data_IF_934944468260
#
_entry.id   IF_934944468260
#
_cell.length_a   1.000
_cell.length_b   1.000
_cell.length_c   1.000
_cell.angle_alpha   90.00
_cell.angle_beta   90.00
_cell.angle_gamma   90.00
#
_symmetry.space_group_name_H-M   'P 1'
#
loop_
_entity.id
_entity.type
_entity.pdbx_description
1 polymer ?
#
# COMPACT_ATOMS: atom_id res chain seq x y z
N UNK A 1 -28.33 22.27 26.58
CA UNK A 1 -27.83 21.29 27.05
C UNK A 1 -27.96 19.98 25.96
N UNK A 2 -27.02 19.57 25.82
CA UNK A 2 -27.02 18.50 25.17
C UNK A 2 -27.68 18.13 23.84
N UNK A 3 -26.43 17.84 22.63
CA UNK A 3 -26.41 17.14 21.43
C UNK A 3 -25.87 16.03 21.75
N UNK A 4 -26.11 14.66 22.36
CA UNK A 4 -25.29 13.55 22.09
C UNK A 4 -24.96 13.49 20.75
N UNK A 5 -23.57 13.52 20.80
CA UNK A 5 -22.85 13.09 19.10
C UNK A 5 -22.68 11.74 19.49
N UNK A 6 -23.12 10.78 19.40
CA UNK A 6 -22.55 9.60 19.03
C UNK A 6 -21.37 9.07 18.34
N UNK A 7 -20.39 8.97 18.92
CA UNK A 7 -19.48 7.99 18.15
C UNK A 7 -19.40 6.99 17.71
N UNK A 8 -20.49 6.16 16.99
CA UNK A 8 -20.62 5.28 16.16
C UNK A 8 -20.11 5.01 14.72
N UNK A 9 -18.55 5.08 14.82
CA UNK A 9 -17.64 5.26 13.52
C UNK A 9 -16.85 3.88 13.33
N UNK A 10 -17.43 2.29 13.17
CA UNK A 10 -17.01 1.26 13.51
C UNK A 10 -16.75 1.22 11.86
N UNK A 11 -15.44 2.11 11.33
CA UNK A 11 -14.77 1.22 10.47
C UNK A 11 -14.83 0.03 9.86
N UNK A 12 -15.38 -0.40 8.50
CA UNK A 12 -15.53 -1.85 7.40
C UNK A 12 -13.98 -2.03 7.24
N UNK A 13 -12.82 -1.62 7.44
CA UNK A 13 -11.25 -1.99 6.78
C UNK A 13 -11.04 -2.69 8.50
N UNK A 14 -11.69 -2.94 9.22
CA UNK A 14 -11.67 -3.49 10.57
C UNK A 14 -11.84 -5.43 9.97
N UNK A 15 -11.99 -5.89 9.18
CA UNK A 15 -12.88 -7.14 9.24
C UNK A 15 -11.48 -8.16 9.47
N UNK A 16 -10.09 -7.65 8.50
CA UNK A 16 -9.36 -8.87 8.33
C UNK A 16 -8.73 -9.27 9.10
N UNK A 17 -7.72 -7.17 9.96
CA UNK A 17 -7.09 -7.39 11.04
C UNK A 17 -7.62 -7.75 12.16
N UNK A 18 -9.08 -7.25 12.02
CA UNK A 18 -9.65 -7.68 13.60
C UNK A 18 -10.29 -9.35 14.13
N UNK A 19 -10.26 -10.04 12.33
CA UNK A 19 -10.88 -11.36 12.59
C UNK A 19 -9.34 -11.60 13.18
N UNK A 20 -8.06 -11.43 12.86
CA UNK A 20 -6.73 -11.92 13.68
C UNK A 20 -7.02 -11.33 15.10
N UNK A 21 -7.04 -10.29 15.26
CA UNK A 21 -7.09 -9.59 17.07
C UNK A 21 -8.07 -10.72 17.60
N UNK A 22 -9.28 -10.86 17.11
CA UNK A 22 -10.70 -11.53 17.89
C UNK A 22 -9.98 -13.08 17.71
N UNK A 23 -9.66 -13.56 16.66
CA UNK A 23 -8.90 -14.85 17.08
C UNK A 23 -7.97 -14.61 18.14
N UNK A 24 -6.81 -13.94 18.16
CA UNK A 24 -5.80 -13.86 19.19
C UNK A 24 -6.44 -14.12 20.60
N UNK A 25 -7.31 -12.92 20.67
CA UNK A 25 -8.42 -12.65 21.98
C UNK A 25 -8.53 -13.73 22.67
N UNK A 26 -9.33 -14.75 21.06
CA UNK A 26 -10.37 -15.65 22.15
C UNK A 26 -9.35 -17.05 22.29
N UNK A 27 -8.42 -17.15 21.84
CA UNK A 27 -7.50 -18.27 21.54
C UNK A 27 -6.73 -17.78 23.09
N UNK A 28 -6.23 -16.85 23.28
CA UNK A 28 -5.31 -16.80 24.60
C UNK A 28 -5.31 -15.91 25.52
N UNK A 29 -6.82 -16.01 25.31
CA UNK A 29 -7.61 -14.70 26.60
C UNK A 29 -6.60 -13.60 27.05
N UNK A 30 -6.91 -12.45 25.64
CA UNK A 30 -5.85 -11.33 25.65
C UNK A 30 -6.82 -10.28 24.99
N UNK A 31 -6.72 -9.14 26.00
CA UNK A 31 -7.37 -7.87 25.91
C UNK A 31 -7.23 -7.39 24.20
N UNK A 32 -8.02 -7.09 24.11
CA UNK A 32 -8.76 -6.63 22.36
C UNK A 32 -7.74 -5.25 22.26
N UNK A 33 -7.77 -4.50 23.32
CA UNK A 33 -7.44 -3.33 23.15
C UNK A 33 -5.89 -3.37 23.26
N UNK A 34 -5.50 -3.85 23.67
CA UNK A 34 -3.95 -3.86 24.22
C UNK A 34 -3.55 -4.70 22.60
N UNK A 35 -4.06 -5.63 22.10
CA UNK A 35 -3.54 -6.46 20.89
C UNK A 35 -3.77 -5.58 19.62
N UNK A 36 -4.76 -4.84 19.75
CA UNK A 36 -5.24 -3.55 18.72
C UNK A 36 -3.46 -2.59 18.87
N UNK A 37 -3.29 -2.18 19.82
CA UNK A 37 -2.23 -1.17 20.03
C UNK A 37 -1.25 -1.56 19.72
N UNK A 38 -1.03 -3.35 19.79
CA UNK A 38 0.42 -3.69 19.62
C UNK A 38 0.53 -3.68 17.71
N UNK A 39 -0.38 -4.12 17.47
CA UNK A 39 -0.57 -4.20 16.28
C UNK A 39 -0.50 -3.06 15.13
N UNK A 40 -1.19 -1.65 15.86
CA UNK A 40 -1.39 -0.57 15.01
C UNK A 40 0.29 -0.16 15.42
N UNK A 41 0.74 -0.22 16.58
CA UNK A 41 2.50 -0.06 16.16
C UNK A 41 3.42 -0.96 15.53
N UNK A 42 2.86 -2.17 15.72
CA UNK A 42 4.12 -2.86 14.69
C UNK A 42 3.87 -2.78 12.86
N UNK A 43 2.81 -2.09 13.01
CA UNK A 43 2.60 -1.23 11.37
C UNK A 43 3.20 -0.27 11.19
N UNK A 44 3.32 0.77 11.89
CA UNK A 44 3.75 2.12 12.06
C UNK A 44 5.31 1.45 12.37
N UNK A 45 5.99 0.79 13.10
CA UNK A 45 7.11 0.29 13.03
C UNK A 45 7.32 -0.04 11.34
N UNK A 46 7.13 -0.89 10.79
CA UNK A 46 7.49 -1.38 9.39
C UNK A 46 7.28 -0.41 8.76
N UNK A 47 5.99 0.35 8.76
CA UNK A 47 5.99 1.22 7.24
C UNK A 47 7.17 2.26 7.62
N UNK A 48 7.53 2.86 8.73
CA UNK A 48 9.30 3.77 8.99
C UNK A 48 10.10 2.93 8.38
N UNK A 49 10.29 1.74 9.04
CA UNK A 49 11.06 0.58 7.91
C UNK A 49 11.00 0.34 6.72
N UNK A 50 9.93 0.65 5.80
CA UNK A 50 10.29 0.34 4.61
C UNK A 50 10.34 1.59 3.99
N UNK A 51 9.98 2.70 4.33
CA UNK A 51 10.52 3.91 3.83
C UNK A 51 11.92 4.18 4.29
N UNK A 52 12.72 4.18 5.23
CA UNK A 52 13.84 3.68 5.40
C UNK A 52 14.95 3.17 4.00
N UNK A 53 14.19 1.86 4.05
CA UNK A 53 14.68 1.01 3.49
C UNK A 53 15.03 1.37 1.70
N UNK A 54 13.72 2.34 1.41
CA UNK A 54 13.58 2.57 0.17
C UNK A 54 14.42 4.33 0.00
N UNK A 55 14.55 4.49 0.78
CA UNK A 55 15.36 5.79 1.01
C UNK A 55 16.78 5.54 0.95
N UNK A 56 16.88 4.59 1.58
CA UNK A 56 18.49 3.93 1.65
C UNK A 56 19.06 3.38 0.14
N UNK A 57 18.00 2.24 -0.80
CA UNK A 57 17.74 2.11 -1.79
C UNK A 57 18.26 2.57 -2.77
N UNK A 58 17.26 3.66 -3.06
CA UNK A 58 17.31 5.36 -3.66
C UNK A 58 18.98 5.82 -3.71
N UNK A 59 19.46 6.10 -2.26
CA UNK A 59 21.01 6.76 -1.97
C UNK A 59 22.20 5.96 -2.36
N UNK A 60 22.11 4.74 -2.37
CA UNK A 60 22.69 3.63 -2.81
C UNK A 60 22.61 3.63 -3.99
N UNK A 61 21.47 3.67 -5.12
CA UNK A 61 21.59 3.96 -6.67
C UNK A 61 21.85 5.16 -7.14
N UNK A 62 21.95 5.81 -6.51
CA UNK A 62 22.73 8.00 -6.68
C UNK A 62 24.33 7.47 -6.26
N UNK A 63 24.68 7.21 -5.41
CA UNK A 63 26.02 6.22 -5.08
C UNK A 63 26.97 5.77 -6.13
N UNK A 64 25.88 4.80 -6.66
CA UNK A 64 26.49 3.58 -7.75
C UNK A 64 26.31 4.36 -8.74
N UNK A 65 25.22 5.52 -9.27
CA UNK A 65 25.60 6.33 -10.19
C UNK A 65 24.78 5.76 -11.44
N UNK A 66 23.82 4.80 -10.88
CA UNK A 66 22.24 4.25 -11.25
C UNK A 66 21.58 5.34 -11.47
N UNK A 67 20.91 6.04 -10.34
CA UNK A 67 20.50 7.27 -10.61
C UNK A 67 21.13 8.56 -10.39
N UNK A 68 20.45 9.67 -10.91
CA UNK A 68 20.87 10.81 -10.71
C UNK A 68 20.23 11.27 -9.44
N UNK A 69 20.81 12.22 -8.87
CA UNK A 69 19.74 12.83 -7.54
C UNK A 69 19.02 13.44 -7.72
N UNK A 70 18.74 14.26 -8.60
CA UNK A 70 17.23 14.36 -9.25
C UNK A 70 16.15 13.59 -9.73
N UNK A 71 16.95 12.41 -10.17
CA UNK A 71 16.05 11.39 -9.97
C UNK A 71 15.38 11.01 -8.74
N UNK A 72 16.42 10.38 -7.91
CA UNK A 72 15.67 10.19 -6.68
C UNK A 72 15.29 10.78 -6.21
N UNK A 73 15.32 12.59 -6.20
CA UNK A 73 14.42 12.93 -5.37
C UNK A 73 12.86 13.01 -6.16
N UNK A 74 12.53 12.62 -7.57
CA UNK A 74 11.56 12.88 -8.29
C UNK A 74 10.41 11.61 -7.98
N UNK A 75 11.31 10.77 -7.80
CA UNK A 75 10.80 9.28 -7.45
C UNK A 75 10.56 9.65 -5.69
N UNK A 76 11.28 9.94 -5.15
CA UNK A 76 10.66 10.29 -3.40
C UNK A 76 9.24 10.95 -3.30
N UNK A 77 9.30 11.89 -4.63
CA UNK A 77 7.84 13.28 -4.23
C UNK A 77 6.78 12.40 -4.78
N UNK A 78 6.85 11.36 -5.75
CA UNK A 78 6.02 10.64 -6.55
C UNK A 78 5.46 9.97 -5.04
N UNK A 79 6.46 9.10 -4.68
CA UNK A 79 5.73 8.62 -3.93
C UNK A 79 5.45 8.62 -2.53
N UNK A 80 5.49 9.59 -2.04
CA UNK A 80 5.04 10.18 -1.01
C UNK A 80 3.72 10.94 -0.88
N UNK A 81 3.46 11.55 -2.56
CA UNK A 81 1.84 11.99 -3.04
C UNK A 81 1.15 10.73 -3.26
N UNK A 82 2.18 9.32 -3.56
CA UNK A 82 0.92 8.29 -3.27
C UNK A 82 0.56 7.86 -2.20
N UNK A 83 1.67 7.77 -0.66
CA UNK A 83 1.37 7.94 0.04
C UNK A 83 0.22 8.27 0.62
N UNK A 84 -0.15 10.11 0.62
CA UNK A 84 -0.77 11.03 1.19
C UNK A 84 -2.30 9.95 0.33
N UNK A 85 -2.33 10.17 -0.85
CA UNK A 85 -3.95 9.52 -1.01
C UNK A 85 -3.77 8.10 -0.88
N UNK A 86 -2.93 7.00 -0.02
CA UNK A 86 -3.02 5.98 0.22
C UNK A 86 -3.05 6.13 1.56
N UNK A 87 -4.18 6.33 2.33
CA UNK A 87 -4.02 5.81 3.80
C UNK A 87 -3.44 4.74 4.07
N UNK A 88 -2.57 4.34 5.72
CA UNK A 88 -2.08 2.94 5.79
C UNK A 88 -3.39 2.39 6.38
N UNK A 89 -4.51 2.52 6.00
CA UNK A 89 -5.70 1.63 6.15
C UNK A 89 -6.01 0.61 4.87
N UNK A 90 -6.87 -0.28 5.07
CA UNK A 90 -7.02 -1.53 4.17
C UNK A 90 -6.78 -1.18 2.79
N UNK A 91 -6.07 -1.34 2.09
CA UNK A 91 -6.18 -0.84 0.68
C UNK A 91 -7.44 -1.22 -0.10
N UNK A 92 -8.43 -2.37 0.39
CA UNK A 92 -9.55 -2.39 0.04
C UNK A 92 -10.65 -1.32 0.49
N UNK A 93 -9.94 -0.20 1.49
CA UNK A 93 -11.37 0.42 1.48
C UNK A 93 -10.58 1.93 1.18
N UNK A 94 -9.82 1.80 -0.03
CA UNK A 94 -9.57 3.23 -0.68
C UNK A 94 -10.58 3.07 -1.56
N UNK A 95 -10.70 4.08 -2.11
CA UNK A 95 -12.08 4.62 -3.16
C UNK A 95 -11.95 4.02 -4.30
N UNK A 96 -12.83 4.18 -5.23
CA UNK A 96 -12.51 3.80 -6.91
C UNK A 96 -11.44 5.24 -7.39
N UNK A 97 -12.17 6.10 -6.70
CA UNK A 97 -11.28 7.63 -7.02
C UNK A 97 -10.12 7.62 -6.74
N UNK A 98 -9.57 7.26 -5.88
CA UNK A 98 -8.12 7.51 -5.02
C UNK A 98 -7.53 6.51 -5.97
N UNK A 99 -7.80 4.79 -5.90
CA UNK A 99 -7.53 4.14 -6.46
C UNK A 99 -7.09 4.11 -7.92
N UNK A 100 -7.86 5.54 -8.98
CA UNK A 100 -7.43 5.60 -10.28
C UNK A 100 -6.43 6.76 -9.87
N UNK A 101 -6.76 7.78 -9.05
CA UNK A 101 -5.36 8.57 -8.94
C UNK A 101 -4.47 8.41 -8.76
N UNK A 102 -4.28 7.07 -7.66
CA UNK A 102 -2.78 6.54 -7.76
C UNK A 102 -2.08 5.62 -9.03
N UNK A 103 -3.55 4.95 -9.67
CA UNK A 103 -3.07 4.26 -11.01
C UNK A 103 -2.44 5.40 -11.77
N UNK A 104 -2.69 6.57 -12.24
CA UNK A 104 -2.36 7.61 -12.78
C UNK A 104 -1.16 7.91 -12.67
N UNK A 105 -0.93 9.06 -10.95
CA UNK A 105 0.43 9.03 -10.76
C UNK A 105 1.05 8.01 -10.72
N UNK A 106 1.17 5.97 -10.96
CA UNK A 106 2.10 5.13 -11.22
C UNK A 106 2.62 5.00 -12.61
N UNK A 107 1.73 5.09 -13.32
CA UNK A 107 1.68 5.10 -14.77
C UNK A 107 2.65 5.95 -15.16
N UNK A 108 2.28 7.42 -14.88
CA UNK A 108 3.03 8.67 -15.11
C UNK A 108 4.09 8.64 -14.68
N UNK A 109 4.59 7.95 -13.36
CA UNK A 109 6.19 7.99 -12.79
C UNK A 109 6.79 6.80 -13.75
N UNK A 110 5.73 5.27 -14.64
CA UNK A 110 6.25 4.45 -15.03
C UNK A 110 6.79 4.84 -16.52
N UNK A 111 6.19 5.81 -16.93
CA UNK A 111 6.60 6.41 -18.25
C UNK A 111 7.77 7.74 -18.00
N UNK A 112 7.67 8.32 -17.00
CA UNK A 112 9.03 9.05 -17.22
C UNK A 112 10.17 8.34 -16.67
N UNK A 113 10.29 7.27 -15.59
CA UNK A 113 11.19 6.51 -15.82
C UNK A 113 11.97 5.65 -16.81
N UNK A 114 10.73 5.45 -17.86
CA UNK A 114 11.36 4.46 -18.74
C UNK A 114 11.59 5.69 -19.99
N UNK A 115 11.32 7.13 -19.77
CA UNK A 115 12.45 8.57 -20.78
C UNK A 115 13.56 8.34 -20.53
N UNK A 116 13.84 8.49 -18.83
CA UNK A 116 14.81 8.71 -18.16
C UNK A 116 15.76 7.51 -17.79
N UNK A 117 15.39 6.66 -18.50
CA UNK A 117 15.94 5.22 -17.87
C UNK A 117 16.32 4.84 -17.06
N UNK A 118 15.07 5.05 -15.90
CA UNK A 118 15.54 4.65 -14.38
C UNK A 118 14.67 3.25 -14.62
N UNK A 119 15.23 2.48 -13.83
CA UNK A 119 15.27 0.79 -13.53
C UNK A 119 13.93 0.65 -12.72
N UNK A 120 12.51 0.29 -13.18
CA UNK A 120 11.21 0.15 -12.49
C UNK A 120 12.04 -0.66 -10.91
N UNK A 121 12.54 -1.23 -10.90
CA UNK A 121 13.02 -1.70 -9.61
C UNK A 121 13.04 -0.99 -8.62
N UNK A 122 13.41 0.38 -8.77
CA UNK A 122 13.73 1.60 -7.28
C UNK A 122 12.05 2.45 -7.81
N UNK A 123 11.26 2.36 -8.51
CA UNK A 123 9.62 2.72 -8.32
C UNK A 123 8.37 1.65 -7.63
N UNK A 124 8.73 0.30 -7.93
CA UNK A 124 8.57 -0.70 -7.49
C UNK A 124 9.38 -2.07 -6.91
N UNK A 125 9.44 -2.04 -5.34
CA UNK A 125 9.54 -2.83 -4.63
C UNK A 125 10.58 -3.88 -4.95
N UNK A 126 11.48 -4.03 -5.78
CA UNK A 126 11.82 -5.37 -6.42
C UNK A 126 11.23 -6.42 -6.37
N UNK A 127 11.42 -7.19 -8.14
CA UNK A 127 10.86 -8.35 -7.99
C UNK A 127 10.25 -9.58 -7.34
N UNK A 128 9.17 -9.55 -8.20
CA UNK A 128 8.57 -11.12 -7.98
C UNK A 128 7.45 -10.94 -7.73
N UNK A 129 6.40 -10.92 -9.22
CA UNK A 129 5.05 -11.23 -9.55
C UNK A 129 4.46 -10.21 -10.04
N UNK A 130 4.15 -9.64 -11.12
CA UNK A 130 3.34 -11.29 -12.30
C UNK A 130 2.36 -11.50 -11.46
N UNK A 131 1.47 -11.15 -10.47
CA UNK A 131 0.15 -11.17 -10.29
C UNK A 131 -1.08 -10.68 -10.82
N UNK A 132 -0.45 -10.43 -12.41
CA UNK A 132 -1.98 -10.31 -12.92
C UNK A 132 -2.09 -11.71 -12.89
N UNK A 133 -3.36 -11.61 -12.38
CA UNK A 133 -4.25 -12.82 -12.26
C UNK A 133 -4.42 -13.33 -13.51
N UNK A 134 -3.93 -14.47 -13.91
CA UNK A 134 -4.16 -15.54 -14.94
C UNK A 134 -5.79 -15.43 -15.01
N UNK A 135 -6.34 -14.80 -16.11
CA UNK A 135 -7.70 -15.59 -17.11
C UNK A 135 -8.38 -16.33 -15.96
N UNK A 136 -9.30 -15.46 -15.87
CA UNK A 136 -10.77 -16.27 -15.56
C UNK A 136 -11.01 -15.27 -16.86
N UNK A 137 -10.88 -15.90 -18.11
CA UNK A 137 -11.63 -15.91 -19.40
C UNK A 137 -13.05 -16.71 -18.89
N UNK A 138 -13.89 -16.28 -18.29
CA UNK A 138 -15.22 -16.54 -17.97
C UNK A 138 -16.13 -16.47 -19.04
N UNK A 139 -15.63 -17.00 -20.28
CA UNK A 139 -16.26 -17.37 -21.29
C UNK A 139 -17.29 -18.71 -21.46
N UNK A 140 -18.75 -18.69 -20.87
CA UNK A 140 -19.47 -19.97 -20.91
C UNK A 140 -19.18 -20.41 -21.94
N UNK A 141 -19.11 -21.95 -22.60
CA UNK A 141 -19.27 -22.14 -23.47
C UNK A 141 -20.34 -23.33 -23.54
N UNK A 142 -21.47 -22.98 -23.04
CA UNK A 142 -22.23 -24.14 -23.15
C UNK A 142 -23.84 -23.21 -23.58
N UNK A 143 -24.50 -22.52 -24.47
CA UNK A 143 -25.23 -22.22 -25.92
C UNK A 143 -24.81 -22.02 -27.04
N UNK A 144 -24.90 -23.43 -27.51
CA UNK A 144 -24.94 -23.91 -28.64
C UNK A 144 -24.77 -25.02 -28.81
N UNK A 145 -26.11 -25.82 -28.87
CA UNK A 145 -26.90 -26.97 -29.33
C UNK A 145 -28.18 -27.68 -28.63
#
# INVERSE_FOLDING_TARGET
MSAATDPSTTSSSTSASTSLIDKLTAKFNLNKADVQAVVDQDRQDRHAQMEADQKAKLAAAVTDGKLTQAQADHISQVMSEIKTLRPDTDPKSVSDTVRAQIKTKLDDLKTWATTNKVDMQYIMGGHGGHGLGGVRDGGNPNEAN
#
